data_IF_697304032843
#
_entry.id   IF_697304032843
#
_cell.length_a   1.000
_cell.length_b   1.000
_cell.length_c   1.000
_cell.angle_alpha   90.00
_cell.angle_beta   90.00
_cell.angle_gamma   90.00
#
_symmetry.space_group_name_H-M   'P 1'
#
loop_
_entity.id
_entity.type
_entity.pdbx_description
1 polymer ?
#
# COMPACT_ATOMS: atom_id res chain seq x y z
N UNK A 1 7.91 -4.64 -11.95
CA UNK A 1 6.85 -6.34 -12.82
C UNK A 1 7.49 -7.00 -13.89
N UNK A 2 8.40 -6.35 -14.69
CA UNK A 2 9.05 -7.22 -15.53
C UNK A 2 9.80 -8.18 -15.23
N UNK A 3 10.75 -8.59 -13.88
CA UNK A 3 11.24 -9.01 -13.35
C UNK A 3 10.41 -10.06 -12.31
N UNK A 4 9.58 -10.09 -11.86
CA UNK A 4 8.50 -11.11 -11.65
C UNK A 4 7.93 -12.17 -12.75
N UNK A 5 8.20 -10.95 -13.64
CA UNK A 5 7.26 -12.29 -15.05
C UNK A 5 8.24 -13.01 -15.57
N UNK A 6 9.53 -12.22 -15.44
CA UNK A 6 10.77 -13.00 -16.16
C UNK A 6 11.83 -14.28 -14.80
N UNK A 7 11.20 -14.12 -13.96
CA UNK A 7 12.28 -15.01 -12.94
C UNK A 7 11.53 -16.41 -12.66
N UNK A 8 12.46 -17.04 -12.79
CA UNK A 8 12.42 -18.52 -12.62
C UNK A 8 12.50 -18.87 -11.44
N UNK A 9 13.53 -18.23 -10.90
CA UNK A 9 13.53 -18.20 -9.45
C UNK A 9 12.41 -17.58 -7.79
N UNK A 10 12.10 -18.93 -7.36
CA UNK A 10 10.92 -18.32 -6.24
C UNK A 10 11.71 -16.97 -5.35
N UNK A 11 12.71 -17.10 -4.89
CA UNK A 11 13.19 -16.29 -4.21
C UNK A 11 13.91 -14.71 -4.67
N UNK A 12 13.69 -15.10 -6.09
CA UNK A 12 14.01 -13.76 -7.01
C UNK A 12 12.92 -13.08 -7.18
N UNK A 13 11.44 -14.32 -7.07
CA UNK A 13 9.93 -13.31 -7.51
C UNK A 13 9.89 -12.62 -6.14
N UNK A 14 10.15 -13.53 -4.70
CA UNK A 14 9.44 -13.34 -3.49
C UNK A 14 10.42 -11.49 -3.33
N UNK A 15 11.44 -11.31 -3.83
CA UNK A 15 12.43 -10.18 -3.58
C UNK A 15 11.33 -8.78 -4.63
N UNK A 16 11.17 -9.41 -6.02
CA UNK A 16 10.06 -8.52 -6.76
C UNK A 16 8.87 -8.04 -6.13
N UNK A 17 8.21 -8.94 -5.27
CA UNK A 17 7.03 -8.64 -4.79
C UNK A 17 7.16 -7.94 -3.44
N UNK A 18 8.12 -8.27 -3.09
CA UNK A 18 8.69 -7.26 -1.70
C UNK A 18 8.63 -5.40 -2.05
N UNK A 19 9.67 -5.21 -3.02
CA UNK A 19 9.85 -3.69 -3.81
C UNK A 19 8.03 -3.63 -4.25
N UNK A 20 7.93 -4.25 -5.09
CA UNK A 20 6.37 -3.61 -5.31
C UNK A 20 5.09 -3.33 -4.77
N UNK A 21 5.28 -4.48 -3.77
CA UNK A 21 4.76 -4.21 -2.32
C UNK A 21 4.76 -2.98 -1.62
N UNK A 22 5.91 -2.70 -1.57
CA UNK A 22 5.84 -1.47 -0.62
C UNK A 22 5.50 -0.04 -1.39
N UNK A 23 6.07 -0.02 -2.55
CA UNK A 23 5.76 0.70 -3.61
C UNK A 23 3.80 1.23 -3.33
N UNK A 24 3.06 -0.09 -3.36
CA UNK A 24 1.98 -0.06 -3.89
C UNK A 24 0.54 0.40 -2.58
N UNK A 25 1.78 -0.08 -0.89
CA UNK A 25 1.72 0.60 0.31
C UNK A 25 1.29 2.19 -0.26
N UNK A 26 2.49 2.62 -0.41
CA UNK A 26 2.80 4.22 0.19
C UNK A 26 1.60 4.61 -1.34
N UNK A 27 1.36 3.75 -1.95
CA UNK A 27 0.31 4.68 -3.08
C UNK A 27 -1.27 4.51 -2.43
N UNK A 28 -1.43 3.02 -1.87
CA UNK A 28 -2.65 3.07 -1.56
C UNK A 28 -2.82 3.93 0.03
N UNK A 29 -1.94 4.18 0.78
CA UNK A 29 -1.97 4.94 1.97
C UNK A 29 -2.24 6.47 1.20
N UNK A 30 -1.87 6.82 0.33
CA UNK A 30 -2.16 8.36 -0.20
C UNK A 30 -3.54 8.47 -0.74
N UNK A 31 -3.89 7.45 -1.24
CA UNK A 31 -5.55 7.54 -2.01
C UNK A 31 -6.07 7.37 -0.87
N UNK A 32 -5.95 6.40 0.21
CA UNK A 32 -7.07 6.19 1.35
C UNK A 32 -7.01 7.87 2.17
N UNK A 33 -5.87 8.53 2.35
CA UNK A 33 -5.77 9.70 2.89
C UNK A 33 -6.83 10.83 2.64
N UNK A 34 -6.67 10.57 0.66
CA UNK A 34 -6.95 11.62 -0.02
C UNK A 34 -8.65 11.22 0.15
N UNK A 35 -9.48 10.33 0.13
CA UNK A 35 -10.72 9.77 -0.21
C UNK A 35 -11.03 10.32 1.72
N UNK A 36 -10.59 9.91 2.80
CA UNK A 36 -10.68 10.18 3.96
C UNK A 36 -12.16 9.00 4.55
N UNK A 37 -13.53 9.47 4.75
CA UNK A 37 -14.49 9.00 5.30
C UNK A 37 -15.16 7.79 4.04
N UNK A 38 -14.72 8.40 2.69
CA UNK A 38 -15.59 7.71 1.49
C UNK A 38 -15.39 6.30 1.16
N UNK A 39 -16.24 5.37 0.77
CA UNK A 39 -15.89 3.72 0.68
C UNK A 39 -15.09 3.81 -0.35
N UNK A 40 -13.76 3.19 -1.06
CA UNK A 40 -12.90 2.97 -1.70
C UNK A 40 -13.19 1.66 -2.52
N UNK A 41 -13.49 1.89 -3.60
CA UNK A 41 -13.55 -0.30 -4.42
C UNK A 41 -12.12 -0.15 -5.24
N UNK A 42 -11.39 -1.21 -4.27
CA UNK A 42 -9.88 -1.21 -5.07
C UNK A 42 -9.98 -2.65 -6.32
N UNK A 43 -9.75 -2.49 -7.23
CA UNK A 43 -9.91 -3.90 -8.69
C UNK A 43 -8.15 -3.98 -8.36
N UNK A 44 -8.53 -5.50 -8.04
CA UNK A 44 -6.95 -5.83 -8.57
C UNK A 44 -6.17 -5.90 -9.37
N UNK A 45 -5.00 -6.85 -9.61
CA UNK A 45 -4.47 -6.94 -11.38
C UNK A 45 -5.20 -7.67 -12.42
N UNK A 46 -5.57 -6.90 -13.39
CA UNK A 46 -6.30 -7.05 -14.38
C UNK A 46 -5.70 -7.29 -15.56
N UNK A 47 -4.91 -6.43 -15.91
CA UNK A 47 -4.23 -6.89 -17.36
C UNK A 47 -3.63 -8.00 -17.82
N UNK A 48 -3.32 -8.72 -18.96
CA UNK A 48 -2.39 -9.59 -19.61
C UNK A 48 -1.01 -9.69 -18.79
N UNK A 49 -0.20 -10.47 -18.84
CA UNK A 49 1.37 -10.33 -18.01
C UNK A 49 2.03 -9.51 -19.34
N UNK A 50 1.76 -9.91 -20.80
CA UNK A 50 2.56 -9.59 -22.02
C UNK A 50 2.16 -8.13 -22.15
N UNK A 51 1.33 -7.19 -21.26
CA UNK A 51 1.75 -5.86 -21.45
C UNK A 51 2.69 -5.41 -20.82
N UNK A 52 3.42 -5.84 -19.39
CA UNK A 52 4.44 -5.34 -19.20
C UNK A 52 5.70 -5.54 -19.80
N UNK A 53 5.71 -6.47 -20.80
CA UNK A 53 6.31 -6.88 -21.41
C UNK A 53 7.76 -5.89 -22.55
N UNK A 54 8.83 -6.09 -22.55
CA UNK A 54 9.31 -4.74 -23.55
C UNK A 54 9.20 -5.26 -24.87
N UNK A 55 8.61 -4.23 -25.41
CA UNK A 55 8.57 -4.81 -27.36
C UNK A 55 9.99 -4.02 -27.87
N UNK A 56 10.72 -3.20 -27.23
CA UNK A 56 11.94 -2.67 -27.95
C UNK A 56 13.35 -3.31 -27.71
N UNK A 57 14.14 -4.05 -28.34
CA UNK A 57 15.34 -4.39 -28.89
C UNK A 57 16.29 -4.25 -27.72
N UNK A 58 16.50 -2.44 -27.81
CA UNK A 58 17.34 -2.57 -26.04
C UNK A 58 16.62 -2.67 -24.94
N UNK A 59 15.52 -2.45 -24.47
CA UNK A 59 15.17 -3.08 -23.33
C UNK A 59 15.05 -4.32 -22.88
N UNK A 60 15.26 -5.47 -23.75
CA UNK A 60 15.06 -6.90 -23.94
C UNK A 60 16.69 -6.96 -22.95
N UNK A 61 17.63 -6.10 -24.06
CA UNK A 61 19.41 -6.40 -23.44
C UNK A 61 19.55 -5.92 -22.02
N UNK A 62 18.86 -4.93 -21.83
CA UNK A 62 19.06 -4.01 -20.42
C UNK A 62 18.87 -5.31 -19.57
N UNK A 63 17.71 -5.85 -19.79
CA UNK A 63 16.55 -6.55 -19.03
C UNK A 63 17.35 -8.12 -18.76
N UNK A 64 18.37 -8.48 -19.95
CA UNK A 64 18.59 -9.50 -20.25
C UNK A 64 19.91 -9.77 -19.18
N UNK A 65 20.61 -8.43 -18.81
CA UNK A 65 21.99 -8.12 -18.24
C UNK A 65 21.23 -7.68 -16.65
N UNK A 66 20.00 -7.30 -16.06
CA UNK A 66 19.51 -7.27 -14.54
C UNK A 66 19.05 -8.35 -14.41
N UNK A 67 19.05 -9.68 -15.35
CA UNK A 67 18.57 -10.72 -14.80
C UNK A 67 19.42 -11.95 -15.01
N UNK A 68 20.66 -11.53 -15.79
CA UNK A 68 21.38 -12.76 -15.76
C UNK A 68 21.27 -13.80 -16.65
N UNK A 69 20.37 -13.47 -17.46
CA UNK A 69 20.04 -14.42 -18.61
C UNK A 69 20.05 -14.15 -20.10
N UNK A 70 20.13 -14.87 -21.14
CA UNK A 70 20.41 -14.67 -22.24
C UNK A 70 19.52 -13.92 -22.76
N UNK A 71 19.53 -13.31 -24.17
CA UNK A 71 18.25 -12.71 -24.78
C UNK A 71 18.14 -13.81 -25.38
N UNK A 72 18.28 -15.05 -26.19
CA UNK A 72 17.66 -15.94 -26.73
C UNK A 72 16.23 -16.17 -25.30
N UNK A 73 16.79 -16.79 -24.55
CA UNK A 73 15.65 -17.09 -23.01
C UNK A 73 14.78 -16.40 -22.70
N UNK A 74 15.04 -14.50 -23.40
CA UNK A 74 13.93 -14.11 -22.97
C UNK A 74 12.56 -13.62 -24.05
N UNK A 75 13.40 -13.91 -25.37
CA UNK A 75 12.73 -13.70 -26.44
C UNK A 75 12.06 -15.01 -26.16
N UNK A 76 12.31 -16.15 -26.14
CA UNK A 76 11.46 -17.31 -25.86
C UNK A 76 10.49 -17.21 -25.02
N UNK A 77 10.44 -16.73 -23.72
CA UNK A 77 9.50 -16.79 -22.52
C UNK A 77 8.55 -15.37 -23.29
N UNK A 78 9.02 -14.11 -24.21
CA UNK A 78 7.68 -12.95 -24.63
C UNK A 78 7.11 -14.22 -25.42
N UNK A 79 7.27 -14.70 -26.39
CA UNK A 79 7.03 -15.76 -27.49
C UNK A 79 5.76 -16.41 -26.56
N UNK A 80 6.23 -17.36 -25.26
CA UNK A 80 5.30 -17.95 -25.39
C UNK A 80 4.39 -17.29 -23.95
N UNK A 81 4.27 -16.47 -23.71
CA UNK A 81 3.46 -14.94 -23.21
C UNK A 81 2.58 -14.71 -23.78
N UNK A 82 2.88 -14.55 -25.19
CA UNK A 82 2.09 -13.78 -26.10
C UNK A 82 0.80 -14.86 -26.41
N UNK A 83 -0.47 -14.29 -26.62
CA UNK A 83 -1.34 -14.51 -26.39
C UNK A 83 -2.26 -14.00 -27.96
N UNK A 84 -3.10 -15.26 -28.94
CA UNK A 84 -3.74 -14.42 -29.82
C UNK A 84 -4.69 -13.69 -29.56
N UNK A 85 -5.40 -13.70 -28.53
CA UNK A 85 -6.17 -13.07 -28.23
C UNK A 85 -6.21 -12.47 -26.69
N UNK A 86 -5.49 -11.50 -26.19
CA UNK A 86 -5.94 -10.77 -24.71
C UNK A 86 -6.55 -10.83 -24.37
N UNK A 87 -7.63 -10.34 -24.53
CA UNK A 87 -8.88 -9.86 -23.76
C UNK A 87 -9.57 -11.21 -23.37
N UNK A 88 -9.21 -12.64 -23.76
CA UNK A 88 -9.96 -13.87 -23.37
C UNK A 88 -8.75 -14.79 -22.81
N UNK A 89 -7.40 -13.90 -22.43
CA UNK A 89 -6.20 -14.51 -22.20
C UNK A 89 -6.02 -14.95 -20.92
N UNK A 90 -4.64 -15.19 -19.88
CA UNK A 90 -4.73 -15.28 -18.95
C UNK A 90 -4.60 -13.80 -17.90
N UNK A 91 -5.52 -13.71 -17.62
CA UNK A 91 -5.73 -12.30 -17.05
C UNK A 91 -6.90 -12.41 -15.80
N UNK A 92 -6.60 -11.67 -14.90
CA UNK A 92 -7.35 -11.06 -13.51
C UNK A 92 -7.53 -12.47 -12.90
N UNK A 93 -8.74 -13.00 -12.50
CA UNK A 93 -8.77 -13.66 -11.66
C UNK A 93 -8.20 -15.26 -12.19
N UNK A 94 -7.82 -15.65 -13.52
CA UNK A 94 -7.17 -16.87 -13.94
C UNK A 94 -5.58 -16.51 -13.05
N UNK A 95 -5.22 -15.23 -12.99
CA UNK A 95 -3.90 -15.73 -13.20
C UNK A 95 -3.59 -15.15 -11.60
N UNK A 96 -4.72 -14.79 -10.81
CA UNK A 96 -4.51 -14.87 -9.18
C UNK A 96 -4.30 -16.58 -8.56
N UNK A 97 -5.07 -17.74 -9.86
CA UNK A 97 -5.27 -18.56 -9.51
C UNK A 97 -3.97 -19.63 -9.77
N UNK A 98 -2.78 -19.27 -10.59
CA UNK A 98 -1.49 -19.66 -10.96
C UNK A 98 -0.59 -18.87 -10.70
N UNK A 99 -0.56 -18.24 -9.92
CA UNK A 99 0.15 -17.19 -9.21
C UNK A 99 -0.23 -16.00 -7.93
N UNK A 100 -1.08 -16.78 -6.90
CA UNK A 100 -1.31 -16.60 -5.85
C UNK A 100 -0.79 -15.31 -5.03
N UNK A 101 0.55 -15.42 -5.38
CA UNK A 101 1.76 -14.37 -4.67
C UNK A 101 1.06 -13.07 -5.16
N UNK A 102 1.12 -12.79 -5.98
CA UNK A 102 0.35 -11.48 -6.68
C UNK A 102 -0.39 -10.65 -5.71
N UNK A 103 -1.55 -11.57 -5.92
CA UNK A 103 -3.10 -11.44 -5.16
C UNK A 103 -2.69 -11.18 -3.63
N UNK A 104 -1.81 -12.12 -2.91
CA UNK A 104 -1.71 -11.58 -1.57
C UNK A 104 -0.78 -10.61 -1.41
N UNK A 105 -0.24 -10.38 -2.25
CA UNK A 105 0.88 -9.32 -1.68
C UNK A 105 -0.31 -7.92 -2.27
N UNK A 106 -1.02 -8.08 -3.04
CA UNK A 106 -1.74 -6.56 -3.43
C UNK A 106 -2.75 -6.33 -2.10
N UNK A 107 -3.47 -7.35 -1.29
CA UNK A 107 -3.94 -7.62 -0.24
C UNK A 107 -3.26 -7.26 0.66
N UNK A 108 -2.10 -7.87 0.79
CA UNK A 108 -1.19 -7.29 1.98
C UNK A 108 -1.07 -5.98 2.21
N UNK A 109 -1.11 -5.33 1.04
CA UNK A 109 -0.61 -4.01 1.06
C UNK A 109 -1.63 -3.03 1.44
N UNK A 110 -2.42 -3.43 0.47
CA UNK A 110 -4.10 -2.40 0.78
C UNK A 110 -4.57 -2.77 2.00
N UNK A 111 -4.25 -3.73 2.99
CA UNK A 111 -4.77 -3.83 4.42
C UNK A 111 -3.72 -3.20 5.56
N UNK A 112 -2.13 -3.45 4.78
CA UNK A 112 -1.07 -2.54 5.68
C UNK A 112 -1.42 -1.64 5.37
N UNK A 113 -1.88 -0.47 4.63
CA UNK A 113 -1.76 0.70 4.14
C UNK A 113 -2.65 1.48 4.97
N UNK A 114 -4.07 0.82 5.34
CA UNK A 114 -4.82 1.31 6.60
C UNK A 114 -4.86 1.37 7.58
N UNK A 115 -4.11 -0.17 8.04
CA UNK A 115 -3.30 0.25 9.29
C UNK A 115 -2.48 1.39 9.22
N UNK A 116 -1.48 1.59 8.68
CA UNK A 116 -0.45 2.61 8.53
C UNK A 116 -1.13 4.11 8.88
N UNK A 117 -2.12 3.81 7.86
CA UNK A 117 -2.14 5.34 8.22
C UNK A 117 -3.63 5.28 9.81
N UNK A 118 -4.26 4.82 9.69
CA UNK A 118 -4.95 4.82 11.16
C UNK A 118 -4.24 4.76 12.64
N UNK A 119 -2.75 4.08 12.66
CA UNK A 119 -2.04 4.72 13.91
C UNK A 119 -1.02 5.95 13.46
N UNK A 120 -0.98 6.16 12.37
CA UNK A 120 -0.90 8.06 11.97
C UNK A 120 -1.52 8.63 12.81
N UNK A 121 -3.08 8.38 12.16
CA UNK A 121 -3.96 9.67 12.71
C UNK A 121 -3.99 9.32 14.08
N UNK A 122 -4.12 8.35 15.02
CA UNK A 122 -4.18 7.84 16.62
C UNK A 122 -2.86 8.64 17.32
N UNK A 123 -1.86 9.01 16.37
CA UNK A 123 -1.00 9.73 16.90
C UNK A 123 -0.66 10.96 16.99
N UNK A 124 -1.13 11.45 16.06
CA UNK A 124 -1.40 13.14 15.70
C UNK A 124 -2.19 14.12 16.68
N UNK A 125 -1.62 14.96 17.31
CA UNK A 125 -2.10 16.12 18.44
C UNK A 125 -3.58 16.60 18.28
N UNK A 126 -3.69 16.87 16.86
CA UNK A 126 -4.80 17.36 16.82
C UNK A 126 -6.14 16.52 16.42
N UNK A 127 -5.95 15.23 16.20
CA UNK A 127 -6.95 14.03 16.24
C UNK A 127 -6.62 13.95 17.29
N UNK A 128 -5.96 14.04 18.23
CA UNK A 128 -6.15 13.37 19.66
C UNK A 128 -6.64 14.56 20.73
N UNK A 129 -6.68 15.45 19.95
CA UNK A 129 -7.41 17.06 20.94
C UNK A 129 -8.83 16.50 20.29
N UNK A 130 -9.12 16.14 18.81
CA UNK A 130 -10.45 16.14 18.35
C UNK A 130 -11.14 14.95 18.99
N UNK A 131 -10.49 13.56 19.35
CA UNK A 131 -11.08 12.62 20.47
C UNK A 131 -11.15 12.78 21.73
N UNK A 132 -10.48 13.86 22.51
CA UNK A 132 -10.51 13.94 23.64
C UNK A 132 -12.04 15.04 23.84
N UNK A 133 -12.63 15.73 22.63
CA UNK A 133 -13.51 16.37 22.62
C UNK A 133 -14.83 15.60 22.08
N UNK A 134 -15.05 14.89 21.72
CA UNK A 134 -16.03 13.82 21.46
C UNK A 134 -15.66 12.83 22.78
N UNK A 135 -15.05 12.78 23.78
CA UNK A 135 -15.10 11.81 24.54
C UNK A 135 -14.72 10.57 24.57
N UNK A 136 -13.76 10.28 24.00
CA UNK A 136 -12.75 9.26 23.60
C UNK A 136 -11.89 8.50 24.41
N UNK A 137 -11.98 8.07 24.89
CA UNK A 137 -11.15 7.21 26.00
C UNK A 137 -10.02 6.30 25.81
N UNK A 138 -9.81 5.84 24.45
CA UNK A 138 -8.76 5.13 23.47
C UNK A 138 -8.35 5.62 22.46
N UNK A 139 -7.19 5.93 22.24
CA UNK A 139 -6.53 5.33 20.98
C UNK A 139 -5.52 5.09 20.48
N UNK A 140 -5.39 3.89 19.80
CA UNK A 140 -4.41 3.13 19.41
C UNK A 140 -3.08 3.70 18.40
N UNK A 141 -1.81 4.09 18.72
CA UNK A 141 -1.03 4.56 17.69
C UNK A 141 0.07 3.81 17.83
N UNK A 142 1.21 3.75 16.80
CA UNK A 142 2.48 3.27 16.88
C UNK A 142 3.20 3.50 18.54
N UNK A 143 3.99 2.47 18.65
CA UNK A 143 4.79 2.99 19.85
C UNK A 143 5.76 4.06 20.06
N UNK A 144 6.21 4.11 18.76
CA UNK A 144 6.96 5.27 19.03
C UNK A 144 6.36 6.47 18.79
N UNK A 145 4.86 6.44 18.79
CA UNK A 145 4.05 8.20 18.79
C UNK A 145 3.45 8.00 20.33
N UNK A 146 3.73 6.83 21.13
CA UNK A 146 3.25 6.75 22.42
C UNK A 146 3.43 8.08 23.16
N UNK A 147 4.72 8.23 23.65
CA UNK A 147 5.23 9.57 24.18
C UNK A 147 4.71 10.94 24.17
N UNK A 148 4.46 10.98 22.32
CA UNK A 148 3.62 12.23 21.57
C UNK A 148 2.12 11.76 21.81
N UNK A 149 1.63 11.10 22.15
CA UNK A 149 0.13 10.85 22.35
C UNK A 149 -0.29 11.37 23.57
N UNK A 150 0.51 11.16 24.98
CA UNK A 150 0.43 11.04 25.98
C UNK A 150 0.49 12.53 26.43
N UNK A 151 1.76 13.11 25.74
CA UNK A 151 1.80 14.34 25.84
C UNK A 151 0.84 15.22 25.49
N UNK A 152 -0.11 14.30 24.40
CA UNK A 152 -1.11 15.32 23.58
C UNK A 152 -1.79 15.19 24.46
N UNK A 153 -2.84 14.44 25.02
CA UNK A 153 -3.62 14.02 25.41
C UNK A 153 -3.87 14.77 26.76
N UNK A 154 -2.95 14.81 28.13
CA UNK A 154 -2.49 15.64 28.60
C UNK A 154 -2.58 17.13 28.84
N UNK A 155 -2.16 17.79 27.30
CA UNK A 155 -2.36 18.93 26.78
C UNK A 155 -4.17 19.07 26.40
N UNK A 156 -4.73 18.62 25.78
CA UNK A 156 -5.75 18.59 25.41
C UNK A 156 -6.81 18.56 26.69
N UNK A 157 -6.52 17.76 27.46
CA UNK A 157 -7.40 17.76 29.14
C UNK A 157 -7.08 19.05 29.53
N UNK A 158 -6.09 19.64 29.82
CA UNK A 158 -5.72 20.88 30.50
C UNK A 158 -6.60 21.93 30.27
N UNK A 159 -6.41 21.88 28.68
CA UNK A 159 -7.04 23.16 27.86
C UNK A 159 -8.67 23.16 28.11
N UNK A 160 -9.26 21.85 27.97
CA UNK A 160 -10.36 21.91 27.93
C UNK A 160 -11.26 22.05 29.72
N UNK A 161 -10.26 21.95 30.98
CA UNK A 161 -10.49 22.14 32.10
C UNK A 161 -10.48 24.32 32.32
N UNK A 162 -9.14 24.47 31.64
CA UNK A 162 -9.43 26.17 31.41
C UNK A 162 -10.35 26.74 30.67
N UNK A 163 -11.07 25.83 29.62
CA UNK A 163 -12.71 26.43 29.33
C UNK A 163 -13.79 26.70 30.14
N UNK A 164 -13.42 25.22 31.05
CA UNK A 164 -14.35 25.12 32.12
C UNK A 164 -14.42 26.11 32.84
N UNK A 165 -12.64 26.70 33.32
CA UNK A 165 -12.61 27.96 34.52
C UNK A 165 -13.37 28.76 33.94
N UNK A 166 -13.19 29.13 32.87
CA UNK A 166 -13.01 30.63 32.19
C UNK A 166 -14.73 31.20 31.87
N UNK A 167 -15.39 29.59 31.53
CA UNK A 167 -16.91 29.77 31.48
C UNK A 167 -18.01 30.28 33.06
N UNK A 168 -17.04 29.56 33.79
CA UNK A 168 -17.62 29.97 35.57
C UNK A 168 -17.39 31.23 35.78
N UNK A 169 -16.18 31.72 35.73
CA UNK A 169 -15.62 33.28 35.97
C UNK A 169 -16.63 34.21 35.23
N UNK A 170 -17.38 33.93 34.17
CA UNK A 170 -17.85 34.89 33.65
C UNK A 170 -19.66 34.85 33.88
N UNK A 171 -19.89 34.24 34.60
CA UNK A 171 -21.42 34.23 35.33
C UNK A 171 -21.53 34.68 36.37
N UNK A 172 -20.77 35.38 36.76
CA UNK A 172 -20.55 35.84 37.87
C UNK A 172 -20.41 37.55 37.80
#
# INVERSE_FOLDING_TARGET
MRKLILSSEENSRAKALATLKSIQKEDFKAIFNLVRDKPVTVRLLDPPLHEFLPHSVKEIEILATELNLSVTEIKQRIESLSEVNPMLGHRGCRLAVTFPEIYRMQAQAIAESVIALKQEAGGDPKSIQFYNAIGLDYVSCSPYRVPIARISAAQAEIRAKNQDTESETMSV
#
